data_IF_807963351083
#
_entry.id   IF_807963351083
#
_cell.length_a   1.000
_cell.length_b   1.000
_cell.length_c   1.000
_cell.angle_alpha   90.00
_cell.angle_beta   90.00
_cell.angle_gamma   90.00
#
_symmetry.space_group_name_H-M   'P 1'
#
loop_
_entity.id
_entity.type
_entity.pdbx_description
1 polymer ?
#
# COMPACT_ATOMS: atom_id res chain seq x y z
N UNK A 1 1.40 3.94 -12.55
CA UNK A 1 2.02 5.64 -11.98
C UNK A 1 2.40 6.60 -12.48
N UNK A 2 2.94 6.46 -13.58
CA UNK A 2 3.89 7.21 -14.72
C UNK A 2 2.48 8.82 -14.89
N UNK A 3 1.31 7.60 -15.50
CA UNK A 3 -0.04 8.79 -15.97
C UNK A 3 -0.20 9.30 -14.94
N UNK A 4 -1.05 8.98 -13.50
CA UNK A 4 -1.60 9.08 -12.38
C UNK A 4 -0.51 10.19 -11.91
N UNK A 5 0.53 10.28 -12.01
CA UNK A 5 1.39 10.84 -11.33
C UNK A 5 1.19 12.87 -11.93
N UNK A 6 1.14 12.57 -13.68
CA UNK A 6 0.82 13.73 -13.99
C UNK A 6 -0.30 14.59 -13.45
N UNK A 7 -1.22 13.51 -12.88
CA UNK A 7 -2.67 14.51 -12.47
C UNK A 7 -2.09 15.30 -11.19
N UNK A 8 -1.60 15.30 -10.73
CA UNK A 8 -0.75 16.57 -9.37
C UNK A 8 -1.75 16.42 -8.39
N UNK A 9 -1.96 14.78 -8.07
CA UNK A 9 -3.07 15.13 -6.45
C UNK A 9 -2.55 15.11 -5.36
N UNK A 10 -3.26 15.29 -4.39
CA UNK A 10 -2.70 15.32 -3.31
C UNK A 10 -2.26 14.29 -2.18
N UNK A 11 -2.34 13.23 -2.80
CA UNK A 11 -1.69 12.04 -2.84
C UNK A 11 -1.83 10.71 -3.47
N UNK A 12 -1.55 9.53 -3.81
CA UNK A 12 -1.07 8.22 -4.89
C UNK A 12 -1.76 7.38 -4.22
N UNK A 13 -2.66 6.48 -4.20
CA UNK A 13 -3.04 4.98 -3.77
C UNK A 13 -2.43 3.98 -4.67
N UNK A 14 -1.82 2.83 -3.65
CA UNK A 14 -1.68 1.47 -4.51
C UNK A 14 -2.61 0.81 -4.66
N UNK A 15 -3.46 0.84 -5.42
CA UNK A 15 -4.34 -0.30 -5.63
C UNK A 15 -4.70 -1.66 -5.75
N UNK A 16 -5.02 -2.55 -5.57
CA UNK A 16 -5.05 -4.05 -6.05
C UNK A 16 -4.38 -5.14 -5.97
N UNK A 17 -3.46 -4.77 -4.78
CA UNK A 17 -3.15 -5.82 -3.91
C UNK A 17 -3.03 -6.25 -2.68
N UNK A 18 -4.55 -6.23 -2.47
CA UNK A 18 -4.85 -7.17 -1.09
C UNK A 18 -6.57 -8.42 -2.19
N UNK A 19 -6.18 -8.99 -2.71
CA UNK A 19 -7.22 -9.31 -3.64
C UNK A 19 -6.91 -11.27 -3.61
N UNK A 20 -5.34 -11.45 -2.63
CA UNK A 20 -5.27 -12.59 -2.47
C UNK A 20 -3.94 -13.44 -2.90
N UNK A 21 -3.30 -12.12 -3.55
CA UNK A 21 -1.70 -12.77 -3.89
C UNK A 21 -1.17 -13.28 -3.44
N UNK A 22 0.56 -13.75 -3.39
CA UNK A 22 1.69 -14.26 -2.45
C UNK A 22 1.68 -12.87 -2.24
N UNK A 23 2.36 -12.64 -0.72
CA UNK A 23 3.27 -11.44 0.21
C UNK A 23 3.96 -10.89 -1.13
N UNK A 24 4.76 -11.27 -1.65
CA UNK A 24 6.18 -11.36 -2.64
C UNK A 24 5.64 -10.91 -3.22
N UNK A 25 4.49 -11.15 -4.41
CA UNK A 25 4.22 -10.16 -5.39
C UNK A 25 3.92 -8.71 -5.03
N UNK A 26 2.73 -9.09 -3.69
CA UNK A 26 2.58 -7.69 -3.24
C UNK A 26 3.64 -6.45 -3.43
N UNK A 27 4.79 -7.26 -2.56
CA UNK A 27 6.25 -6.29 -2.39
C UNK A 27 6.52 -6.19 -3.53
N UNK A 28 6.81 -6.87 -4.70
CA UNK A 28 7.68 -6.71 -5.77
C UNK A 28 6.94 -5.69 -7.00
N UNK A 29 5.20 -5.65 -6.47
CA UNK A 29 4.18 -4.55 -7.12
C UNK A 29 4.87 -3.30 -6.91
N UNK A 30 4.44 -3.01 -5.19
CA UNK A 30 5.19 -2.04 -4.76
C UNK A 30 6.48 -1.21 -4.68
N UNK A 31 7.50 -2.09 -5.00
CA UNK A 31 8.86 -1.39 -5.55
C UNK A 31 8.85 -0.96 -6.58
N UNK A 32 7.92 -1.86 -7.79
CA UNK A 32 7.66 -1.62 -9.23
C UNK A 32 7.25 0.07 -9.21
N UNK A 33 6.20 0.19 -8.48
CA UNK A 33 5.45 1.29 -8.63
C UNK A 33 5.71 2.77 -8.20
N UNK A 34 6.78 2.60 -6.90
CA UNK A 34 7.06 3.48 -5.97
C UNK A 34 8.24 4.38 -6.85
N UNK A 35 8.90 4.20 -7.74
CA UNK A 35 9.92 5.22 -8.09
C UNK A 35 8.89 6.18 -9.18
N UNK A 36 8.27 5.97 -9.97
CA UNK A 36 6.87 6.15 -10.69
C UNK A 36 6.30 7.68 -9.45
N UNK A 37 5.83 7.33 -8.40
CA UNK A 37 5.12 8.18 -7.51
C UNK A 37 5.96 9.14 -6.79
N UNK A 38 5.35 10.51 -6.84
CA UNK A 38 5.98 11.84 -6.62
C UNK A 38 6.79 11.25 -4.78
N UNK A 39 7.77 11.79 -4.62
CA UNK A 39 8.33 11.38 -3.42
C UNK A 39 7.66 12.21 -2.45
N UNK A 40 7.27 13.56 -2.20
CA UNK A 40 6.35 14.67 -1.21
C UNK A 40 5.46 14.65 -0.96
N UNK A 41 4.63 13.36 -1.75
CA UNK A 41 3.13 13.39 -1.77
C UNK A 41 2.93 11.42 -0.63
N UNK A 42 1.82 11.72 0.31
CA UNK A 42 1.42 10.33 0.41
C UNK A 42 0.89 9.53 -0.48
N UNK A 43 1.83 8.94 -0.32
CA UNK A 43 1.44 7.35 -0.71
C UNK A 43 0.70 6.18 0.09
N UNK A 44 -0.29 5.59 -0.38
CA UNK A 44 -1.51 5.09 0.40
C UNK A 44 -1.75 3.74 0.20
N UNK A 45 -1.04 2.58 0.77
CA UNK A 45 -1.74 0.96 0.29
C UNK A 45 -2.74 0.77 0.96
N UNK A 46 -3.64 0.58 -0.08
CA UNK A 46 -4.98 -0.05 0.00
C UNK A 46 -5.41 -1.42 0.60
N UNK A 47 -6.40 -1.41 1.87
CA UNK A 47 -6.73 -2.93 2.55
C UNK A 47 -5.46 -4.04 3.14
N UNK A 48 -4.57 -3.13 3.20
CA UNK A 48 -3.80 -3.85 3.65
C UNK A 48 -3.15 -3.87 4.81
N UNK A 49 -2.95 -4.72 5.94
CA UNK A 49 -2.76 -4.26 7.98
C UNK A 49 -2.51 -5.68 8.33
N UNK A 50 -1.66 -6.57 8.37
CA UNK A 50 -0.98 -7.12 8.92
C UNK A 50 0.37 -6.53 9.44
N UNK A 51 0.73 -7.06 10.65
CA UNK A 51 1.90 -6.16 11.17
C UNK A 51 3.00 -6.14 9.93
N UNK A 52 3.36 -7.24 9.69
CA UNK A 52 4.70 -7.76 8.84
C UNK A 52 4.33 -6.92 7.65
N UNK A 53 3.55 -6.94 6.90
CA UNK A 53 2.97 -6.39 5.70
C UNK A 53 3.27 -4.76 5.95
N UNK A 54 2.85 -3.79 7.02
CA UNK A 54 2.97 -2.39 7.30
C UNK A 54 4.51 -2.31 7.63
N UNK A 55 5.26 -2.92 7.88
CA UNK A 55 6.66 -2.84 7.97
C UNK A 55 7.10 -2.84 6.75
N UNK A 56 6.94 -3.82 6.05
CA UNK A 56 7.52 -4.21 4.61
C UNK A 56 6.89 -3.68 3.77
N UNK A 57 6.28 -2.40 3.77
CA UNK A 57 5.38 -1.47 2.94
C UNK A 57 6.22 -0.28 3.24
N UNK A 58 5.91 0.36 4.87
CA UNK A 58 6.76 1.68 5.18
C UNK A 58 8.28 1.53 4.26
N UNK A 59 9.11 0.28 4.45
CA UNK A 59 10.48 0.17 3.89
C UNK A 59 10.62 0.10 2.39
N UNK A 60 9.26 0.32 1.78
CA UNK A 60 9.30 0.36 0.55
C UNK A 60 8.24 1.83 0.38
N UNK A 61 8.19 2.79 1.14
CA UNK A 61 8.09 3.89 0.49
C UNK A 61 6.42 4.53 0.65
N UNK A 62 5.75 3.00 1.49
CA UNK A 62 4.21 3.82 1.47
C UNK A 62 4.27 4.44 3.48
N UNK A 63 3.29 5.15 2.83
CA UNK A 63 2.98 6.37 4.28
C UNK A 63 1.55 6.18 4.68
N UNK A 64 0.23 5.66 3.98
CA UNK A 64 -0.62 5.37 4.76
C UNK A 64 -1.45 3.83 4.81
N UNK A 65 -2.20 3.56 5.21
CA UNK A 65 -2.71 1.78 5.22
C UNK A 65 -4.04 2.16 5.98
N UNK A 66 -4.78 1.30 5.14
CA UNK A 66 -6.07 1.03 5.98
C UNK A 66 -6.15 -1.31 6.25
N UNK A 67 -7.01 -1.51 7.39
CA UNK A 67 -7.42 -2.54 7.27
C UNK A 67 -8.61 -3.03 8.08
N UNK A 68 -9.65 -3.82 7.85
CA UNK A 68 -10.41 -4.10 8.28
C UNK A 68 -9.99 -5.57 9.54
N UNK A 69 -8.31 -5.99 9.47
CA UNK A 69 -8.77 -6.91 10.48
C UNK A 69 -8.17 -7.01 11.58
N UNK A 70 -7.74 -5.55 12.38
CA UNK A 70 -7.37 -5.08 13.81
C UNK A 70 -9.44 -5.62 14.39
N UNK A 71 -10.02 -4.84 13.69
CA UNK A 71 -11.57 -4.92 14.37
C UNK A 71 -12.27 -5.84 14.47
N UNK A 72 -11.89 -6.42 13.27
CA UNK A 72 -12.28 -8.49 12.70
C UNK A 72 -12.12 -9.33 13.74
N UNK A 73 -10.59 -9.55 13.76
CA UNK A 73 -9.73 -10.30 14.55
C UNK A 73 -10.49 -9.74 16.58
N UNK A 74 -10.88 -8.80 16.62
CA UNK A 74 -11.26 -8.48 17.98
C UNK A 74 -12.32 -9.30 18.11
N UNK A 75 -13.28 -9.25 17.04
CA UNK A 75 -14.43 -9.72 17.51
C UNK A 75 -14.84 -11.07 17.30
N UNK A 76 -13.69 -12.03 16.28
CA UNK A 76 -13.42 -13.32 16.58
C UNK A 76 -12.24 -14.30 17.24
N UNK A 77 -11.86 -13.66 18.22
CA UNK A 77 -10.58 -14.72 18.11
C UNK A 77 -9.36 -14.89 16.96
#
# INVERSE_FOLDING_TARGET
MKEIADLDLDGYAIGGLAVGEPKEDMYRIISAVEPYMPAQKPRYLMGVGTPGNIIEGVSRGVDLFDCVMPSRNARHG
#
